data_IF_708065193300
#
_entry.id   IF_708065193300
#
_cell.length_a   1.000
_cell.length_b   1.000
_cell.length_c   1.000
_cell.angle_alpha   90.00
_cell.angle_beta   90.00
_cell.angle_gamma   90.00
#
_symmetry.space_group_name_H-M   'P 1'
#
loop_
_entity.id
_entity.type
_entity.pdbx_description
1 polymer ?
#
# COMPACT_ATOMS: atom_id res chain seq x y z
N UNK A 1 -16.73 29.60 8.59
CA UNK A 1 -16.12 29.33 8.25
C UNK A 1 -15.89 29.12 8.72
N UNK A 2 -16.15 28.26 8.81
CA UNK A 2 -15.22 27.56 8.28
C UNK A 2 -14.70 27.10 7.28
N UNK A 3 -14.57 27.09 7.87
CA UNK A 3 -14.77 26.59 6.37
C UNK A 3 -13.68 25.64 6.48
N UNK A 4 -12.68 25.21 7.05
CA UNK A 4 -11.39 24.44 7.17
C UNK A 4 -12.35 23.50 7.69
N UNK A 5 -13.22 23.67 8.47
CA UNK A 5 -13.27 22.14 9.55
C UNK A 5 -14.42 21.45 8.42
N UNK A 6 -14.86 22.03 7.81
CA UNK A 6 -15.73 21.59 6.90
C UNK A 6 -15.35 20.80 5.41
N UNK A 7 -13.83 20.77 5.32
CA UNK A 7 -13.08 20.10 4.29
C UNK A 7 -13.14 18.75 4.41
N UNK A 8 -13.55 17.81 2.61
CA UNK A 8 -13.78 16.62 3.24
C UNK A 8 -11.78 16.26 3.17
N UNK A 9 -11.24 15.59 3.90
CA UNK A 9 -10.46 14.95 4.00
C UNK A 9 -9.56 14.54 3.24
N UNK A 10 -7.97 15.17 2.47
CA UNK A 10 -7.33 14.57 1.48
C UNK A 10 -7.62 13.46 0.77
N UNK A 11 -7.88 12.67 2.01
CA UNK A 11 -7.35 11.10 1.70
C UNK A 11 -8.59 10.06 3.16
N UNK A 12 -8.45 9.44 2.26
CA UNK A 12 -9.20 8.42 3.27
C UNK A 12 -9.08 6.91 3.54
N UNK A 13 -8.59 6.14 4.23
CA UNK A 13 -7.99 4.60 4.21
C UNK A 13 -8.82 3.80 5.21
N UNK A 14 -9.72 3.20 4.36
CA UNK A 14 -11.19 2.42 5.30
C UNK A 14 -10.87 1.07 5.25
N UNK A 15 -10.97 0.16 6.52
CA UNK A 15 -10.96 -0.62 6.46
C UNK A 15 -12.36 -1.33 6.37
N UNK A 16 -12.25 -2.99 5.37
CA UNK A 16 -13.47 -3.59 4.61
C UNK A 16 -13.50 -4.62 5.51
N UNK A 17 -12.65 -4.85 6.31
CA UNK A 17 -12.85 -6.27 7.49
C UNK A 17 -11.83 -7.49 6.53
N UNK A 18 -11.28 -8.37 7.29
CA UNK A 18 -10.57 -9.46 6.46
C UNK A 18 -8.83 -9.06 6.11
N UNK A 19 -8.67 -7.78 6.33
CA UNK A 19 -7.28 -7.40 5.96
C UNK A 19 -7.43 -6.70 4.60
N UNK A 20 -8.61 -5.95 4.44
CA UNK A 20 -8.88 -5.62 2.84
C UNK A 20 -9.12 -4.07 3.57
N UNK A 21 -8.47 -3.47 2.56
CA UNK A 21 -8.73 -1.61 2.57
C UNK A 21 -8.99 -1.03 1.42
N UNK A 22 -9.42 -0.13 1.59
CA UNK A 22 -9.82 0.48 0.11
C UNK A 22 -9.34 2.14 0.56
N UNK A 23 -8.24 2.98 -0.27
CA UNK A 23 -7.68 4.09 -0.28
C UNK A 23 -8.27 5.27 -1.33
N UNK A 24 -9.00 6.36 -0.56
CA UNK A 24 -9.67 7.00 -1.92
C UNK A 24 -8.79 8.38 -1.42
N UNK A 25 -9.18 9.52 -2.85
CA UNK A 25 -8.74 10.40 -2.88
C UNK A 25 -7.24 10.82 -2.97
N UNK A 26 -6.25 11.27 -2.68
CA UNK A 26 -5.39 11.54 -3.06
C UNK A 26 -4.15 11.00 -2.47
N UNK A 27 -3.00 10.12 -3.36
CA UNK A 27 -1.90 9.46 -3.46
C UNK A 27 -0.86 9.88 -3.75
N UNK A 28 -0.09 11.23 -3.22
CA UNK A 28 1.19 11.92 -2.95
C UNK A 28 1.63 12.71 -1.78
N UNK A 29 2.34 13.55 -2.96
CA UNK A 29 3.42 14.31 -1.83
C UNK A 29 2.75 14.98 -0.64
N UNK A 30 1.37 15.55 -0.75
CA UNK A 30 0.58 15.82 0.29
C UNK A 30 -0.04 15.37 1.13
N UNK A 31 -0.30 14.06 1.35
CA UNK A 31 -0.90 12.48 1.90
C UNK A 31 -0.05 11.52 2.22
N UNK A 32 1.28 11.38 1.45
CA UNK A 32 1.63 9.95 1.65
C UNK A 32 2.64 9.66 3.25
N UNK A 33 3.03 10.93 3.93
CA UNK A 33 3.23 10.66 4.99
C UNK A 33 2.26 10.53 6.08
N UNK A 34 1.45 11.36 6.20
CA UNK A 34 -0.48 10.77 6.77
C UNK A 34 -0.75 9.41 6.76
N UNK A 35 -0.82 9.18 5.17
CA UNK A 35 -1.33 7.87 5.22
C UNK A 35 -0.72 6.55 5.47
N UNK A 36 0.81 6.78 5.51
CA UNK A 36 1.76 5.78 6.06
C UNK A 36 1.33 5.77 8.05
N UNK A 37 1.34 7.09 8.40
CA UNK A 37 1.55 6.90 9.90
C UNK A 37 0.12 5.79 10.01
N UNK A 38 -1.08 6.62 9.64
CA UNK A 38 -2.17 6.03 9.40
C UNK A 38 -2.08 4.47 9.41
N UNK A 39 -1.51 3.97 8.04
CA UNK A 39 -1.45 2.66 8.06
C UNK A 39 -0.78 1.67 8.93
N UNK A 40 -0.11 1.88 9.84
CA UNK A 40 0.84 1.05 10.42
C UNK A 40 0.07 0.83 11.51
N UNK A 41 -1.04 1.70 12.02
CA UNK A 41 -2.58 0.94 13.27
C UNK A 41 -2.93 -0.16 12.75
N UNK A 42 -3.07 0.48 11.24
CA UNK A 42 -4.52 -0.07 10.47
C UNK A 42 -3.79 -1.94 10.30
N UNK A 43 -2.99 -1.73 9.59
CA UNK A 43 -1.99 -3.23 9.16
C UNK A 43 -1.65 -3.89 10.03
N UNK A 44 -1.33 -3.34 11.22
CA UNK A 44 -0.52 -4.25 12.22
C UNK A 44 -0.97 -5.59 12.59
N UNK A 45 -2.79 -5.51 12.23
CA UNK A 45 -3.45 -6.98 13.26
C UNK A 45 -3.59 -8.12 12.03
N UNK A 46 -3.33 -8.04 10.77
CA UNK A 46 -3.48 -8.69 9.76
C UNK A 46 -2.12 -9.16 8.83
N UNK A 47 -2.10 -10.31 8.65
CA UNK A 47 -1.31 -11.20 8.45
C UNK A 47 -0.98 -10.79 6.55
N UNK A 48 -1.98 -10.77 6.34
CA UNK A 48 -2.43 -10.35 4.43
C UNK A 48 -3.45 -9.32 4.42
N UNK A 49 -2.67 -8.19 3.79
CA UNK A 49 -3.34 -6.99 3.69
C UNK A 49 -3.47 -6.57 1.38
N UNK A 50 -5.06 -6.89 1.52
CA UNK A 50 -5.66 -6.05 0.10
C UNK A 50 -5.86 -4.86 0.24
N UNK A 51 -5.74 -4.09 -1.21
CA UNK A 51 -5.25 -2.66 -1.01
C UNK A 51 -6.12 -1.98 -2.32
N UNK A 52 -7.27 -1.82 -2.29
CA UNK A 52 -7.84 -1.50 -3.33
C UNK A 52 -7.27 -0.02 -3.56
N UNK A 53 -7.19 0.40 -4.45
CA UNK A 53 -6.83 1.72 -4.97
C UNK A 53 -7.90 2.57 -6.25
N UNK A 54 -8.78 1.90 -6.35
CA UNK A 54 -9.86 2.43 -7.12
C UNK A 54 -10.31 4.37 -6.99
N UNK A 55 -10.30 4.22 -5.95
CA UNK A 55 -11.39 5.14 -5.69
C UNK A 55 -9.67 6.35 -5.49
N UNK A 56 -8.91 6.44 -5.89
CA UNK A 56 -7.63 7.22 -5.74
C UNK A 56 -7.69 8.03 -7.06
N UNK A 57 -7.76 9.73 -6.90
CA UNK A 57 -8.12 10.87 -7.78
C UNK A 57 -7.14 11.48 -8.18
N UNK A 58 -6.11 11.61 -7.48
CA UNK A 58 -4.65 11.90 -7.88
C UNK A 58 -3.41 11.20 -7.21
N UNK A 59 -2.48 11.24 -7.90
CA UNK A 59 -1.32 10.40 -7.72
C UNK A 59 0.21 11.39 -8.21
N UNK A 60 1.43 10.62 -7.75
CA UNK A 60 2.98 11.44 -7.91
C UNK A 60 3.81 10.01 -7.75
N UNK A 61 4.80 11.11 -8.04
CA UNK A 61 5.73 9.87 -7.21
C UNK A 61 6.22 9.86 -5.86
N UNK A 62 5.73 10.51 -4.86
CA UNK A 62 5.19 10.39 -3.81
C UNK A 62 4.45 9.31 -3.28
N UNK A 63 3.40 8.75 -4.35
CA UNK A 63 2.89 7.31 -3.89
C UNK A 63 3.00 6.13 -4.04
N UNK A 64 4.10 6.49 -5.23
CA UNK A 64 4.60 5.64 -5.64
C UNK A 64 6.02 5.24 -4.19
N UNK A 65 6.66 5.95 -3.94
CA UNK A 65 7.68 6.03 -2.89
C UNK A 65 6.75 5.36 -1.86
N UNK A 66 5.25 5.77 -0.98
CA UNK A 66 4.57 4.75 -0.36
C UNK A 66 4.45 3.39 -0.56
N UNK A 67 4.00 3.29 -2.00
CA UNK A 67 3.70 1.50 -2.32
C UNK A 67 4.84 0.97 -1.82
N UNK A 68 5.64 1.45 -2.05
CA UNK A 68 7.23 0.78 -1.97
C UNK A 68 7.63 0.70 -0.63
N UNK A 69 7.21 1.46 0.33
CA UNK A 69 7.26 1.57 1.94
C UNK A 69 6.33 0.57 2.06
N UNK A 70 5.58 0.64 1.69
CA UNK A 70 4.80 -0.46 2.65
C UNK A 70 4.84 -2.15 2.00
N UNK A 71 5.50 -2.82 1.07
CA UNK A 71 5.86 -3.68 0.09
C UNK A 71 7.53 -4.16 1.02
N UNK A 72 8.10 -3.24 1.63
CA UNK A 72 9.26 -3.42 2.26
C UNK A 72 8.95 -3.44 3.71
N UNK A 73 8.09 -2.75 4.39
CA UNK A 73 7.13 -3.14 5.46
C UNK A 73 6.85 -4.49 5.64
N UNK A 74 5.71 -4.81 4.75
CA UNK A 74 5.73 -6.14 4.83
C UNK A 74 6.83 -7.15 4.63
N UNK A 75 7.30 -7.18 4.00
CA UNK A 75 8.20 -7.94 3.82
C UNK A 75 9.36 -8.21 5.18
N UNK A 76 9.42 -6.99 5.77
CA UNK A 76 10.37 -6.72 7.08
C UNK A 76 9.50 -8.03 8.67
N UNK A 77 7.86 -7.77 8.11
CA UNK A 77 7.22 -7.85 9.01
C UNK A 77 6.98 -9.38 8.92
N UNK A 78 7.26 -9.85 7.58
CA UNK A 78 6.34 -11.13 7.31
C UNK A 78 5.17 -11.04 7.19
N UNK A 79 4.41 -10.11 6.14
CA UNK A 79 3.06 -10.12 6.20
C UNK A 79 2.73 -10.15 4.51
N UNK A 80 1.64 -10.14 3.50
CA UNK A 80 1.55 -10.88 2.41
C UNK A 80 0.57 -9.03 2.05
N UNK A 81 0.89 -8.81 1.16
CA UNK A 81 0.22 -7.55 1.00
C UNK A 81 0.55 -7.15 -0.93
N UNK A 82 -0.54 -6.63 -1.39
CA UNK A 82 -1.58 -7.15 -2.31
C UNK A 82 -2.25 -5.82 -2.92
N UNK A 83 -1.69 -5.25 -4.14
CA UNK A 83 -2.50 -4.01 -4.36
C UNK A 83 -3.16 -4.13 -5.85
N UNK A 84 -4.39 -3.54 -5.84
CA UNK A 84 -5.57 -3.94 -6.63
C UNK A 84 -5.81 -2.25 -7.50
N UNK A 85 -5.50 -2.17 -8.40
CA UNK A 85 -5.97 -1.09 -9.69
C UNK A 85 -4.99 0.13 -8.87
N UNK A 86 -3.69 -0.25 -9.20
CA UNK A 86 -2.98 0.69 -8.99
C UNK A 86 -3.43 1.87 -9.93
N UNK A 87 -3.43 3.50 -9.49
CA UNK A 87 -3.40 4.53 -10.59
C UNK A 87 -2.38 4.24 -11.55
N UNK A 88 -2.63 4.73 -12.48
CA UNK A 88 -1.59 4.78 -14.09
C UNK A 88 -0.52 5.70 -13.62
N UNK A 89 -0.86 7.09 -13.27
CA UNK A 89 0.55 7.41 -13.54
C UNK A 89 1.34 7.02 -12.49
N UNK A 90 0.71 6.41 -11.33
CA UNK A 90 2.28 5.74 -10.53
C UNK A 90 2.28 4.58 -10.95
N UNK A 91 2.09 3.58 -12.00
CA UNK A 91 2.52 2.63 -12.79
C UNK A 91 3.43 3.43 -13.89
N UNK A 92 3.16 4.50 -14.45
CA UNK A 92 3.53 5.29 -15.64
C UNK A 92 5.10 5.11 -15.18
N UNK A 93 5.20 6.04 -13.75
CA UNK A 93 6.12 6.65 -12.95
C UNK A 93 7.04 5.05 -12.87
N UNK A 94 6.67 3.82 -12.39
CA UNK A 94 7.34 2.80 -11.95
C UNK A 94 7.74 2.26 -12.70
N UNK A 95 7.13 2.33 -14.06
CA UNK A 95 8.14 1.95 -15.54
C UNK A 95 9.28 2.47 -15.53
N UNK A 96 9.02 3.86 -15.43
CA UNK A 96 10.10 4.38 -15.77
C UNK A 96 11.28 4.40 -15.23
N UNK A 97 11.00 4.04 -13.52
CA UNK A 97 12.23 4.34 -12.73
C UNK A 97 13.01 2.49 -11.85
N UNK A 98 11.86 1.75 -13.30
CA UNK A 98 12.41 0.26 -13.43
C UNK A 98 12.29 -0.65 -12.14
N UNK A 99 10.91 0.16 -11.53
CA UNK A 99 10.53 -0.68 -10.09
C UNK A 99 9.17 -0.97 -10.57
N UNK A 100 8.71 -1.11 -12.04
CA UNK A 100 7.36 -1.41 -12.07
C UNK A 100 6.98 -3.34 -11.21
N UNK A 101 8.02 -4.11 -11.81
CA UNK A 101 7.94 -5.50 -11.02
C UNK A 101 7.80 -5.65 -10.22
N UNK A 102 8.63 -4.44 -8.88
CA UNK A 102 8.11 -4.49 -7.52
C UNK A 102 6.87 -4.29 -7.00
N UNK A 103 6.30 -3.46 -8.00
CA UNK A 103 4.69 -3.11 -7.58
C UNK A 103 3.92 -4.79 -7.82
N UNK A 104 4.54 -5.24 -8.76
CA UNK A 104 3.38 -6.27 -9.40
C UNK A 104 3.75 -7.59 -8.68
N UNK A 105 5.14 -7.46 -7.90
CA UNK A 105 5.60 -8.42 -6.69
C UNK A 105 4.39 -8.42 -5.64
N UNK A 106 4.00 -7.17 -5.32
CA UNK A 106 3.74 -6.27 -4.33
C UNK A 106 2.35 -6.80 -4.28
N UNK A 107 2.02 -6.65 -5.42
CA UNK A 107 0.07 -7.37 -5.65
C UNK A 107 -0.13 -8.99 -5.85
N UNK A 108 1.24 -9.32 -6.03
CA UNK A 108 0.81 -10.96 -6.19
C UNK A 108 2.10 -11.92 -4.93
N UNK A 109 2.53 -10.61 -3.62
CA UNK A 109 3.36 -11.06 -2.59
C UNK A 109 2.57 -12.21 -1.81
N UNK A 110 3.05 -13.13 -1.70
CA UNK A 110 2.94 -14.20 -0.99
C UNK A 110 3.37 -14.19 0.51
N UNK A 111 4.51 -13.30 0.76
CA UNK A 111 5.29 -13.19 1.80
C UNK A 111 6.39 -14.58 2.04
N UNK A 112 6.95 -14.13 2.97
CA UNK A 112 8.05 -14.94 3.03
C UNK A 112 7.68 -16.03 3.75
N UNK A 113 6.14 -16.22 3.49
CA UNK A 113 5.49 -16.80 4.90
C UNK A 113 5.58 -18.67 4.25
N UNK A 114 6.57 -18.43 3.00
CA UNK A 114 6.96 -20.16 2.72
C UNK A 114 8.02 -19.98 3.63
N UNK A 115 7.61 -19.70 4.01
CA UNK A 115 8.53 -19.68 4.50
C UNK A 115 9.01 -19.91 5.20
N UNK A 116 9.07 -20.50 4.55
CA UNK A 116 9.76 -20.62 5.62
C UNK A 116 10.10 -20.94 5.88
N UNK A 117 10.27 -20.94 5.46
CA UNK A 117 10.57 -21.50 6.21
C UNK A 117 10.61 -21.79 6.17
N UNK A 118 10.42 -22.08 6.11
CA UNK A 118 10.73 -22.18 6.62
C UNK A 118 10.67 -23.11 6.78
N UNK A 119 10.67 -22.66 6.63
CA UNK A 119 10.99 -23.27 6.91
C UNK A 119 11.17 -24.06 6.45
N UNK A 120 11.44 -23.50 6.74
CA UNK A 120 11.70 -23.90 6.56
C UNK A 120 12.13 -24.43 5.99
N UNK A 121 12.85 -24.57 6.54
CA UNK A 121 12.43 -24.92 5.78
C UNK A 121 13.03 -24.88 5.36
N UNK A 122 12.72 -24.54 5.18
CA UNK A 122 13.83 -24.98 4.63
C UNK A 122 13.56 -24.32 3.81
N UNK A 123 13.97 -24.15 3.84
CA UNK A 123 14.27 -23.75 2.72
C UNK A 123 14.54 -23.54 3.18
N UNK A 124 14.58 -23.47 3.04
CA UNK A 124 14.61 -23.42 2.62
C UNK A 124 14.67 -23.32 2.39
#
# INVERSE_FOLDING_TARGET
MHPSSDKAPLFSLTELGGGRFALSGALGFSTAKAILAASKRLFAEHAVLKIEFSAVTHSDTAGLALLLEWINWAKHYRREIRYFNIPQPILAIARISEVSELLHAGERWTGPVQAPEASTGSRS
#
